data_IF_218364900366
#
_entry.id   IF_218364900366
#
_cell.length_a   1.000
_cell.length_b   1.000
_cell.length_c   1.000
_cell.angle_alpha   90.00
_cell.angle_beta   90.00
_cell.angle_gamma   90.00
#
_symmetry.space_group_name_H-M   'P 1'
#
loop_
_entity.id
_entity.type
_entity.pdbx_description
1 polymer ?
#
# COMPACT_ATOMS: atom_id res chain seq x y z
N UNK A 1 -19.95 19.86 -7.18
CA UNK A 1 -18.52 19.32 -6.74
C UNK A 1 -18.91 18.23 -5.61
N UNK A 2 -19.29 17.21 -5.65
CA UNK A 2 -19.44 15.97 -5.09
C UNK A 2 -18.59 16.05 -3.99
N UNK A 3 -18.83 15.83 -2.30
CA UNK A 3 -17.27 16.11 -1.76
C UNK A 3 -17.46 14.58 -1.48
N UNK A 4 -16.20 14.05 -2.43
CA UNK A 4 -16.09 12.57 -2.31
C UNK A 4 -15.80 12.19 -1.34
N UNK A 5 -16.07 11.10 -0.37
CA UNK A 5 -15.89 10.68 0.97
C UNK A 5 -14.60 9.71 0.48
N UNK A 6 -13.33 10.66 1.24
CA UNK A 6 -11.98 10.03 0.89
C UNK A 6 -11.75 8.35 1.30
N UNK A 7 -11.11 8.30 0.24
CA UNK A 7 -10.63 6.51 -0.19
C UNK A 7 -9.86 6.16 1.28
N UNK A 8 -10.52 5.33 2.23
CA UNK A 8 -9.02 4.76 3.09
C UNK A 8 -8.11 3.30 2.99
N UNK A 9 -7.29 3.11 3.49
CA UNK A 9 -6.21 1.75 3.32
C UNK A 9 -7.37 1.02 3.73
N UNK A 10 -8.14 1.09 4.61
CA UNK A 10 -9.41 0.04 5.10
C UNK A 10 -10.46 -0.23 4.01
N UNK A 11 -10.16 0.64 3.51
CA UNK A 11 -11.43 0.81 2.25
C UNK A 11 -10.88 -0.12 1.36
N UNK A 12 -9.87 0.11 0.82
CA UNK A 12 -8.83 -0.40 -0.27
C UNK A 12 -8.96 -1.97 0.19
N UNK A 13 -8.70 -2.03 1.62
CA UNK A 13 -7.37 -3.63 1.72
C UNK A 13 -8.89 -4.17 1.63
N UNK A 14 -10.30 -3.86 2.32
CA UNK A 14 -11.64 -4.25 2.26
C UNK A 14 -11.74 -4.72 0.99
N UNK A 15 -11.82 -4.08 0.13
CA UNK A 15 -12.24 -4.43 -1.69
C UNK A 15 -11.15 -5.26 -2.01
N UNK A 16 -10.11 -5.21 -2.32
CA UNK A 16 -9.04 -6.03 -2.76
C UNK A 16 -9.38 -7.30 -2.20
N UNK A 17 -9.59 -7.77 -1.10
CA UNK A 17 -9.60 -8.90 0.08
C UNK A 17 -10.71 -9.69 -0.72
N UNK A 18 -11.94 -8.83 -0.91
CA UNK A 18 -12.72 -9.80 -1.59
C UNK A 18 -12.44 -9.75 -3.18
N UNK A 19 -12.01 -9.16 -4.06
CA UNK A 19 -10.96 -9.64 -5.04
C UNK A 19 -10.25 -10.66 -4.99
N UNK A 20 -9.42 -10.61 -4.27
CA UNK A 20 -8.87 -11.81 -4.18
C UNK A 20 -9.66 -12.85 -3.88
N UNK A 21 -10.10 -13.23 -2.92
CA UNK A 21 -11.10 -14.21 -2.57
C UNK A 21 -12.13 -14.95 -4.15
N UNK A 22 -12.98 -13.91 -4.17
CA UNK A 22 -13.95 -14.23 -5.78
C UNK A 22 -12.82 -14.84 -6.81
N UNK A 23 -11.65 -14.36 -7.12
CA UNK A 23 -10.49 -14.93 -7.92
C UNK A 23 -9.90 -16.27 -7.58
N UNK A 24 -9.71 -16.43 -6.21
CA UNK A 24 -9.10 -17.68 -5.80
C UNK A 24 -10.21 -18.97 -6.05
N UNK A 25 -11.69 -18.59 -5.77
CA UNK A 25 -12.36 -19.57 -5.80
C UNK A 25 -13.56 -19.77 -6.65
N UNK A 26 -13.40 -18.60 -7.57
CA UNK A 26 -14.41 -19.35 -9.36
C UNK A 26 -13.46 -18.63 -10.48
N UNK A 27 -13.86 -19.74 -11.22
CA UNK A 27 -12.69 -19.26 -12.37
C UNK A 27 -13.58 -18.79 -13.57
N UNK A 28 -15.12 -17.86 -13.42
CA UNK A 28 -16.00 -17.60 -14.41
C UNK A 28 -15.27 -15.94 -14.29
N UNK A 29 -15.56 -15.40 -15.44
CA UNK A 29 -15.38 -13.77 -15.44
C UNK A 29 -16.18 -12.65 -13.74
N UNK A 30 -15.09 -11.99 -13.41
CA UNK A 30 -15.77 -11.30 -12.54
C UNK A 30 -16.44 -10.01 -12.76
N UNK A 31 -17.63 -9.60 -12.16
CA UNK A 31 -18.35 -8.42 -12.61
C UNK A 31 -18.33 -7.92 -11.19
N UNK A 32 -17.89 -6.22 -11.34
CA UNK A 32 -17.81 -5.39 -9.87
C UNK A 32 -19.44 -5.18 -9.28
N UNK A 33 -20.08 -4.67 -10.29
CA UNK A 33 -21.48 -4.80 -9.99
C UNK A 33 -22.49 -5.88 -9.52
N UNK A 34 -22.02 -7.10 -9.55
CA UNK A 34 -22.35 -8.33 -8.98
C UNK A 34 -21.61 -8.77 -7.60
N UNK A 35 -20.18 -9.07 -7.56
CA UNK A 35 -19.20 -9.05 -6.55
C UNK A 35 -19.65 -7.97 -5.64
N UNK A 36 -20.08 -6.73 -5.77
CA UNK A 36 -20.13 -5.75 -4.44
C UNK A 36 -21.97 -5.27 -4.23
N UNK A 37 -23.08 -6.19 -4.79
CA UNK A 37 -24.00 -5.61 -5.05
C UNK A 37 -24.71 -5.73 -3.71
N UNK A 38 -24.26 -6.76 -2.61
CA UNK A 38 -24.68 -6.81 -1.29
C UNK A 38 -24.11 -6.01 -0.02
N UNK A 39 -22.59 -5.79 -1.19
CA UNK A 39 -21.36 -5.12 0.00
C UNK A 39 -22.07 -3.90 0.22
N UNK A 40 -22.77 -3.20 -0.83
CA UNK A 40 -22.47 -1.20 -0.75
C UNK A 40 -23.36 -0.54 -1.79
N UNK A 41 -24.06 0.07 -1.29
CA UNK A 41 -25.08 1.00 -2.23
C UNK A 41 -24.43 2.21 -2.30
N UNK A 42 -23.16 2.25 -2.37
CA UNK A 42 -22.36 3.65 -2.61
C UNK A 42 -21.56 3.23 -3.70
N UNK A 43 -22.09 3.38 -4.82
CA UNK A 43 -22.09 2.77 -6.34
C UNK A 43 -20.52 3.45 -6.94
N UNK A 44 -20.62 5.02 -6.68
CA UNK A 44 -19.67 6.08 -6.70
C UNK A 44 -18.32 5.84 -6.21
N UNK A 45 -18.46 5.44 -4.70
CA UNK A 45 -17.22 5.38 -4.00
C UNK A 45 -16.74 3.73 -4.29
N UNK A 46 -17.77 2.63 -4.29
CA UNK A 46 -17.16 1.72 -4.98
C UNK A 46 -16.27 1.26 -6.71
N UNK A 47 -16.82 2.71 -7.17
CA UNK A 47 -16.00 2.34 -8.60
C UNK A 47 -14.70 3.27 -8.48
N UNK A 48 -14.17 4.29 -7.94
CA UNK A 48 -13.31 5.24 -7.33
C UNK A 48 -12.27 4.22 -6.83
N UNK A 49 -12.86 3.86 -5.90
CA UNK A 49 -11.74 2.15 -5.34
C UNK A 49 -11.37 1.16 -6.37
N UNK A 50 -12.28 0.56 -7.02
CA UNK A 50 -11.69 0.21 -8.19
C UNK A 50 -11.01 0.40 -8.86
N UNK A 51 -11.50 1.39 -9.21
CA UNK A 51 -10.19 2.62 -10.37
C UNK A 51 -8.47 2.93 -9.59
N UNK A 52 -8.89 2.68 -8.01
CA UNK A 52 -7.54 3.09 -7.23
C UNK A 52 -6.71 1.70 -7.71
N UNK A 53 -7.38 1.22 -7.22
CA UNK A 53 -6.74 -0.56 -7.01
C UNK A 53 -6.41 -1.05 -8.41
N UNK A 54 -6.79 -0.60 -9.49
CA UNK A 54 -6.48 -1.32 -10.69
C UNK A 54 -5.20 -0.16 -11.45
N UNK A 55 -5.52 1.07 -10.65
CA UNK A 55 -4.03 2.12 -10.88
C UNK A 55 -2.86 1.87 -10.22
N UNK A 56 -2.94 1.18 -8.73
CA UNK A 56 -1.69 0.82 -8.27
C UNK A 56 -1.51 -0.81 -8.97
N UNK A 57 -2.33 -1.20 -9.41
CA UNK A 57 -1.92 -3.05 -10.52
C UNK A 57 -2.11 -3.70 -9.80
N UNK A 58 -2.45 -3.99 -9.09
CA UNK A 58 -3.02 -4.62 -7.98
C UNK A 58 -4.28 -5.83 -8.95
N UNK A 59 -5.16 -4.81 -9.41
CA UNK A 59 -5.99 -5.73 -10.46
C UNK A 59 -6.01 -4.73 -11.78
N UNK A 60 -6.59 -6.09 -12.50
CA UNK A 60 -7.16 -5.57 -13.62
C UNK A 60 -8.54 -4.89 -13.70
N UNK A 61 -8.78 -3.57 -14.04
CA UNK A 61 -10.69 -3.60 -14.43
C UNK A 61 -11.23 -2.76 -15.45
N UNK A 62 -11.26 -3.79 -16.17
CA UNK A 62 -12.11 -3.13 -17.50
C UNK A 62 -13.24 -2.50 -17.38
N UNK A 63 -14.10 -1.30 -17.82
CA UNK A 63 -15.37 -0.96 -18.04
C UNK A 63 -15.74 -1.79 -18.71
N UNK A 64 -17.04 -2.25 -18.79
CA UNK A 64 -18.02 -2.75 -19.53
C UNK A 64 -18.67 -1.46 -20.44
N UNK A 65 -18.66 -1.62 -21.78
CA UNK A 65 -19.45 -0.43 -22.32
C UNK A 65 -20.92 -0.34 -22.81
N UNK A 66 -21.33 -1.53 -21.96
CA UNK A 66 -23.13 -1.59 -22.22
C UNK A 66 -24.02 -1.62 -20.92
N UNK A 67 -23.36 -1.51 -19.61
CA UNK A 67 -23.95 -1.61 -18.33
C UNK A 67 -22.63 -0.68 -17.72
N UNK A 68 -23.35 0.47 -16.94
CA UNK A 68 -22.87 1.63 -16.27
C UNK A 68 -22.58 1.28 -15.03
N UNK A 69 -21.49 1.34 -14.52
CA UNK A 69 -20.72 1.29 -13.50
C UNK A 69 -20.59 -0.65 -13.34
N UNK A 70 -20.44 -1.22 -14.30
CA UNK A 70 -19.81 -2.38 -14.02
C UNK A 70 -18.18 -2.47 -14.62
N UNK A 71 -17.45 -3.01 -13.96
CA UNK A 71 -15.92 -3.43 -14.13
C UNK A 71 -15.99 -5.15 -14.16
N UNK A 72 -15.08 -5.70 -15.65
CA UNK A 72 -15.12 -6.58 -15.40
C UNK A 72 -13.37 -6.79 -14.52
N UNK A 73 -12.68 -7.73 -13.55
CA UNK A 73 -12.02 -7.39 -12.84
C UNK A 73 -11.16 -8.73 -13.22
N UNK A 74 -10.24 -8.81 -12.70
CA UNK A 74 -9.38 -10.02 -12.79
C UNK A 74 -7.86 -9.20 -11.56
N UNK A 75 -7.71 -10.49 -10.57
CA UNK A 75 -6.10 -9.93 -9.82
C UNK A 75 -5.10 -10.20 -10.13
N UNK A 76 -4.05 -9.35 -10.42
CA UNK A 76 -2.27 -9.69 -10.60
C UNK A 76 -1.53 -10.67 -9.99
N UNK A 77 -1.02 -10.92 -10.48
CA UNK A 77 0.17 -12.28 -9.31
C UNK A 77 0.85 -10.95 -8.42
N UNK A 78 0.76 -9.40 -8.49
CA UNK A 78 1.02 -8.30 -7.54
C UNK A 78 0.23 -8.39 -6.93
N UNK A 79 -1.08 -8.26 -7.33
CA UNK A 79 -2.10 -8.05 -6.38
C UNK A 79 -2.20 -9.72 -5.33
N UNK A 80 -2.24 -10.24 -5.51
CA UNK A 80 -2.16 -11.70 -4.94
C UNK A 80 -1.11 -11.49 -3.37
N UNK A 81 0.34 -11.13 -4.49
CA UNK A 81 1.82 -11.02 -3.48
C UNK A 81 1.27 -10.11 -2.57
N UNK A 82 0.86 -8.81 -2.92
CA UNK A 82 0.90 -7.72 -1.98
C UNK A 82 -0.66 -7.88 -0.61
N UNK A 83 -1.35 -8.55 -1.58
CA UNK A 83 -2.47 -8.90 -0.07
C UNK A 83 -2.02 -10.28 0.50
N UNK A 84 -1.48 -11.21 0.44
CA UNK A 84 -1.00 -12.22 1.40
C UNK A 84 0.58 -11.59 1.92
N UNK A 85 0.82 -10.29 1.86
CA UNK A 85 1.68 -9.40 2.66
C UNK A 85 1.01 -8.21 3.51
N UNK A 86 -0.20 -8.43 3.34
CA UNK A 86 -1.28 -7.84 4.50
C UNK A 86 -1.50 -6.50 3.95
N UNK A 87 -1.29 -6.29 2.92
CA UNK A 87 -2.28 -4.49 1.99
C UNK A 87 -1.61 -3.82 2.20
N UNK A 88 -2.98 -3.13 1.89
CA UNK A 88 -2.46 -0.98 1.90
C UNK A 88 -2.06 -0.55 3.84
N UNK A 89 -2.83 -1.71 4.74
CA UNK A 89 -3.17 -1.23 6.09
C UNK A 89 -1.11 -1.21 6.26
N UNK A 90 -0.46 -2.78 6.10
CA UNK A 90 0.91 -3.19 6.04
C UNK A 90 1.88 -2.36 5.62
N UNK A 91 1.42 -1.79 4.16
CA UNK A 91 2.34 -1.32 3.06
C UNK A 91 2.66 0.11 3.90
N UNK A 92 1.46 0.70 4.60
CA UNK A 92 1.62 2.00 5.05
C UNK A 92 2.33 2.15 5.95
N UNK A 93 2.30 1.18 7.04
CA UNK A 93 2.88 1.04 8.39
C UNK A 93 4.32 0.44 7.84
N UNK A 94 4.55 -0.24 6.90
CA UNK A 94 6.20 -0.25 6.63
C UNK A 94 6.76 1.19 6.50
N UNK A 95 5.93 1.68 5.12
CA UNK A 95 6.07 3.08 4.74
C UNK A 95 6.72 3.99 5.78
N UNK A 96 6.12 4.15 6.55
CA UNK A 96 6.31 5.03 7.87
C UNK A 96 7.13 4.29 8.78
N UNK A 97 7.54 3.12 8.92
CA UNK A 97 8.79 2.63 9.94
C UNK A 97 9.93 2.56 8.68
N UNK A 98 9.74 2.72 7.45
CA UNK A 98 10.95 2.75 6.53
C UNK A 98 11.37 4.84 6.83
N UNK A 99 10.51 5.45 6.68
CA UNK A 99 10.66 6.68 7.06
C UNK A 99 11.36 7.40 8.40
N UNK A 100 10.73 6.60 9.11
CA UNK A 100 10.99 7.01 10.53
C UNK A 100 12.91 6.02 10.63
N UNK A 101 13.12 5.07 10.24
CA UNK A 101 13.97 4.70 10.02
C UNK A 101 15.33 5.49 9.51
N UNK A 102 15.21 6.20 8.07
CA UNK A 102 15.52 7.18 7.34
C UNK A 102 16.33 7.92 8.46
N UNK A 103 14.89 8.70 8.94
CA UNK A 103 15.09 9.95 9.37
C UNK A 103 16.44 9.94 10.73
N UNK A 104 15.67 8.67 11.96
CA UNK A 104 16.79 8.91 13.10
C UNK A 104 18.04 8.06 12.51
N UNK A 105 17.58 6.89 11.67
CA UNK A 105 19.07 6.00 11.34
C UNK A 105 20.22 7.40 10.48
N UNK A 106 19.80 8.30 9.96
CA UNK A 106 20.81 8.95 9.22
C UNK A 106 21.02 10.12 10.60
N UNK A 107 20.40 10.76 11.43
CA UNK A 107 20.89 11.43 12.83
C UNK A 107 21.86 10.45 13.70
N UNK A 108 21.40 9.15 13.61
CA UNK A 108 22.51 8.09 14.37
C UNK A 108 23.81 7.70 14.00
N UNK A 109 23.70 7.82 12.46
CA UNK A 109 25.03 7.82 12.05
C UNK A 109 26.02 9.50 12.58
N UNK A 110 25.73 10.27 12.04
CA UNK A 110 26.19 11.54 12.13
C UNK A 110 26.49 11.85 13.61
N UNK A 111 25.80 11.72 14.65
CA UNK A 111 26.29 11.10 16.43
C UNK A 111 27.56 10.75 16.39
N UNK A 112 27.20 9.19 16.17
CA UNK A 112 28.09 8.51 16.16
C UNK A 112 29.68 8.58 15.73
N UNK A 113 29.56 9.19 14.35
CA UNK A 113 30.96 9.36 13.88
C UNK A 113 31.35 10.29 14.48
N UNK A 114 30.65 11.42 14.85
CA UNK A 114 31.30 12.58 15.78
C UNK A 114 31.75 12.36 17.23
N UNK A 115 31.08 11.20 17.46
CA UNK A 115 31.65 10.39 19.32
C UNK A 115 32.70 9.93 18.56
N UNK A 116 32.99 9.41 17.98
CA UNK A 116 34.04 8.24 17.58
C UNK A 116 35.61 9.16 16.92
N UNK A 117 35.38 10.30 15.98
CA UNK A 117 35.90 10.90 15.66
C UNK A 117 36.72 11.65 17.10
N UNK A 118 35.49 12.00 18.03
CA UNK A 118 36.37 13.02 18.79
C UNK A 118 37.22 12.43 20.04
N UNK A 119 36.73 11.11 20.22
CA UNK A 119 37.51 9.87 21.12
C UNK A 119 38.56 9.79 20.53
N UNK A 120 38.35 9.06 19.05
CA UNK A 120 40.10 8.76 18.08
C UNK A 120 40.86 9.97 18.81
N UNK A 121 40.17 11.40 18.24
CA UNK A 121 41.32 12.70 18.42
C UNK A 121 42.12 12.84 19.61
N UNK A 122 40.95 12.67 20.54
CA UNK A 122 41.41 12.56 22.21
C UNK A 122 42.92 11.21 22.35
N UNK A 123 42.62 10.06 22.08
CA UNK A 123 43.69 8.99 22.36
C UNK A 123 45.03 9.34 21.57
N UNK A 124 44.68 10.04 20.29
CA UNK A 124 45.99 10.32 19.63
C UNK A 124 46.40 11.61 20.60
N UNK A 125 46.21 12.59 20.68
CA UNK A 125 46.67 13.44 21.49
C UNK A 125 47.64 13.09 22.42
N UNK A 126 46.95 11.96 23.23
CA UNK A 126 47.42 11.35 24.81
C UNK A 126 48.28 10.43 24.34
N UNK A 127 49.03 10.05 23.25
CA UNK A 127 50.28 8.97 22.48
C UNK A 127 51.21 10.03 21.97
N UNK A 128 51.09 11.76 21.26
CA UNK A 128 51.75 12.37 20.80
C UNK A 128 52.29 13.63 21.90
N UNK A 129 51.96 13.24 23.47
CA UNK A 129 52.39 14.32 24.47
C UNK A 129 52.61 14.04 25.29
N UNK A 130 52.80 12.09 25.59
CA UNK A 130 53.57 11.80 26.51
C UNK A 130 55.23 11.34 26.04
#
# INVERSE_FOLDING_TARGET
MAIGKEITENDLDFYLTIIAMFCAYNESLHFSDKMFADITSDIVKRDSIIEKIAEDGYITAKKSNNIPHRHTIEITSKGIDFQNRGGYIANKNNNRKQKWQSLFGNLGKDISIAIISAMASAIITLLFTA
#
